data_IF_561295049400
#
_entry.id   IF_561295049400
#
_cell.length_a   1.000
_cell.length_b   1.000
_cell.length_c   1.000
_cell.angle_alpha   90.00
_cell.angle_beta   90.00
_cell.angle_gamma   90.00
#
_symmetry.space_group_name_H-M   'P 1'
#
loop_
_entity.id
_entity.type
_entity.pdbx_description
1 polymer ?
#
# COMPACT_ATOMS: atom_id res chain seq x y z
N UNK A 1 -47.15 26.67 7.71
CA UNK A 1 -47.79 25.12 7.94
C UNK A 1 -46.27 24.32 7.31
N UNK A 2 -45.71 24.20 6.25
CA UNK A 2 -45.11 23.34 6.29
C UNK A 2 -43.49 23.78 6.37
N UNK A 3 -43.08 25.14 6.68
CA UNK A 3 -41.72 25.65 7.27
C UNK A 3 -41.70 24.72 8.68
N UNK A 4 -43.03 25.20 9.21
CA UNK A 4 -42.87 24.64 10.66
C UNK A 4 -42.50 23.20 10.89
N UNK A 5 -43.23 22.23 9.90
CA UNK A 5 -42.96 20.92 10.01
C UNK A 5 -41.84 20.85 9.89
N UNK A 6 -40.77 21.06 8.65
CA UNK A 6 -39.31 20.84 8.18
C UNK A 6 -38.87 21.51 9.71
N UNK A 7 -38.72 22.67 10.36
CA UNK A 7 -38.40 22.84 11.16
C UNK A 7 -38.34 21.90 12.71
N UNK A 8 -39.36 21.55 12.80
CA UNK A 8 -39.72 20.50 13.92
C UNK A 8 -38.91 19.17 13.59
N UNK A 9 -39.08 18.79 12.19
CA UNK A 9 -37.94 17.68 11.93
C UNK A 9 -36.56 17.65 12.06
N UNK A 10 -35.95 19.08 11.66
CA UNK A 10 -34.77 19.08 11.75
C UNK A 10 -34.00 19.57 13.08
N UNK A 11 -34.92 19.93 14.12
CA UNK A 11 -34.49 20.11 15.35
C UNK A 11 -34.67 18.89 16.18
N UNK A 12 -35.81 18.00 15.78
CA UNK A 12 -35.66 16.38 15.90
C UNK A 12 -34.64 15.77 15.59
N UNK A 13 -34.02 15.78 14.14
CA UNK A 13 -32.85 15.37 14.01
C UNK A 13 -31.65 16.06 14.72
N UNK A 14 -31.52 16.83 14.87
CA UNK A 14 -30.29 17.57 15.54
C UNK A 14 -30.10 16.96 16.95
N UNK A 15 -31.40 17.22 17.85
CA UNK A 15 -32.11 15.95 19.27
C UNK A 15 -30.77 14.73 19.17
N UNK A 16 -31.60 14.14 17.98
CA UNK A 16 -30.90 13.09 17.85
C UNK A 16 -29.36 12.71 17.79
N UNK A 17 -28.67 13.48 16.71
CA UNK A 17 -27.89 13.73 16.16
C UNK A 17 -27.10 14.25 17.78
N UNK A 18 -27.36 15.26 18.28
CA UNK A 18 -26.38 15.64 19.87
C UNK A 18 -26.31 14.63 20.57
N UNK A 19 -27.74 13.18 21.04
CA UNK A 19 -27.91 12.97 21.78
C UNK A 19 -27.07 11.35 21.44
N UNK A 20 -27.02 11.54 20.55
CA UNK A 20 -25.69 10.16 19.83
C UNK A 20 -24.34 10.61 19.68
N UNK A 21 -24.07 12.11 19.68
CA UNK A 21 -22.74 12.28 19.82
C UNK A 21 -22.43 12.53 21.54
N UNK A 22 -23.15 12.86 22.23
CA UNK A 22 -22.85 13.11 24.11
C UNK A 22 -22.88 11.68 24.09
N UNK A 23 -24.08 10.41 23.98
CA UNK A 23 -23.90 9.42 24.49
C UNK A 23 -21.94 8.22 24.01
N UNK A 24 -21.83 8.98 22.64
CA UNK A 24 -20.53 8.59 21.83
C UNK A 24 -19.13 9.15 23.07
N UNK A 25 -19.76 10.30 22.76
CA UNK A 25 -18.23 10.82 23.89
C UNK A 25 -18.09 10.68 25.14
N UNK A 26 -19.70 9.97 25.93
CA UNK A 26 -19.21 9.56 27.35
C UNK A 26 -18.46 8.15 26.65
N UNK A 27 -18.13 7.59 26.17
CA UNK A 27 -17.61 6.42 25.80
C UNK A 27 -15.91 6.62 25.47
N UNK A 28 -15.83 7.65 25.18
CA UNK A 28 -14.29 8.63 24.65
C UNK A 28 -13.35 9.28 26.44
N UNK A 29 -13.68 8.41 27.24
CA UNK A 29 -12.79 8.40 28.36
C UNK A 29 -11.42 7.97 28.19
N UNK A 30 -10.40 9.16 28.16
CA UNK A 30 -8.91 8.97 27.69
C UNK A 30 -8.74 8.47 29.01
N UNK A 31 -8.38 6.97 28.98
CA UNK A 31 -7.70 6.21 30.45
C UNK A 31 -6.20 6.31 30.15
N UNK A 32 -5.55 7.00 31.78
CA UNK A 32 -4.63 7.08 31.89
C UNK A 32 -3.39 6.54 31.40
N UNK A 33 -3.87 5.09 31.31
CA UNK A 33 -3.00 3.87 30.61
C UNK A 33 -3.51 3.04 29.92
N UNK A 34 -2.87 2.90 28.77
CA UNK A 34 -3.80 1.74 27.78
C UNK A 34 -4.30 0.48 28.25
N UNK A 35 -4.92 -0.37 27.65
CA UNK A 35 -5.32 -1.65 27.84
C UNK A 35 -4.15 -2.50 27.39
N UNK A 36 -4.10 -3.89 28.64
CA UNK A 36 -3.02 -4.85 28.95
C UNK A 36 -3.12 -5.59 27.92
N UNK A 37 -4.06 -5.36 26.84
CA UNK A 37 -4.37 -6.30 25.86
C UNK A 37 -3.64 -6.12 24.80
N UNK A 38 -3.05 -7.08 23.46
CA UNK A 38 -2.01 -6.83 22.68
C UNK A 38 -2.95 -6.18 21.84
N UNK A 39 -2.50 -4.98 21.40
CA UNK A 39 -3.11 -4.05 19.76
C UNK A 39 -2.51 -4.51 18.78
N UNK A 40 -2.83 -4.30 17.69
CA UNK A 40 -2.32 -4.58 16.17
C UNK A 40 -0.86 -3.98 16.33
N UNK A 41 -0.70 -3.00 16.50
CA UNK A 41 0.86 -2.22 16.73
C UNK A 41 1.96 -3.13 17.79
N UNK A 42 1.13 -3.98 18.89
CA UNK A 42 2.52 -5.04 19.39
C UNK A 42 2.35 -6.15 18.95
N UNK A 43 1.71 -6.84 18.11
CA UNK A 43 1.83 -7.75 16.98
C UNK A 43 2.65 -7.91 16.10
N UNK A 44 2.76 -6.23 15.63
CA UNK A 44 3.79 -6.06 14.41
C UNK A 44 4.90 -6.20 14.85
N UNK A 45 5.89 -6.42 14.37
CA UNK A 45 7.98 -6.83 14.56
C UNK A 45 8.12 -5.22 14.38
N UNK A 46 6.99 -4.15 13.42
CA UNK A 46 7.84 -2.47 13.46
C UNK A 46 7.81 -1.97 14.56
N UNK A 47 9.13 -1.55 14.80
CA UNK A 47 9.65 -0.43 15.60
C UNK A 47 9.68 0.51 15.57
N UNK A 48 10.27 1.50 15.14
CA UNK A 48 10.63 2.36 14.64
C UNK A 48 11.13 2.89 13.01
N UNK A 49 11.08 4.11 12.41
CA UNK A 49 11.56 4.21 11.53
C UNK A 49 13.23 5.18 11.48
N UNK A 50 14.44 4.31 11.51
CA UNK A 50 15.61 4.82 12.15
C UNK A 50 16.55 5.79 11.00
N UNK A 51 16.18 5.48 9.54
CA UNK A 51 16.38 6.20 8.31
C UNK A 51 15.91 6.60 7.09
N UNK A 52 16.16 7.26 6.75
CA UNK A 52 14.82 7.34 5.58
C UNK A 52 14.64 6.24 4.66
N UNK A 53 13.44 5.45 4.89
CA UNK A 53 12.46 4.44 4.22
C UNK A 53 13.22 3.15 5.15
N UNK A 54 13.90 2.85 6.39
CA UNK A 54 14.43 1.94 6.94
C UNK A 54 13.26 2.30 8.18
N UNK A 55 12.73 0.95 8.38
CA UNK A 55 12.55 0.44 9.87
C UNK A 55 13.38 -0.09 10.37
N UNK A 56 13.22 -0.14 11.49
CA UNK A 56 13.96 -0.93 12.56
C UNK A 56 13.19 -1.50 13.14
N UNK A 57 13.06 -3.17 13.25
CA UNK A 57 12.04 -4.12 13.77
C UNK A 57 12.19 -4.37 15.46
N UNK A 58 10.77 -4.67 16.20
CA UNK A 58 11.55 -4.85 17.62
C UNK A 58 12.29 -5.87 18.34
N UNK A 59 12.55 -7.11 17.10
CA UNK A 59 13.48 -8.50 17.34
C UNK A 59 14.72 -7.42 17.00
N UNK A 60 15.44 -6.41 16.88
CA UNK A 60 15.91 -5.64 15.84
C UNK A 60 16.56 -5.90 14.90
N UNK A 61 15.82 -6.25 13.92
CA UNK A 61 15.83 -6.76 12.03
C UNK A 61 15.60 -4.75 11.74
N UNK A 62 16.84 -5.12 10.67
CA UNK A 62 15.82 -3.20 9.62
C UNK A 62 15.46 -4.06 8.40
N UNK A 63 14.15 -3.19 8.00
CA UNK A 63 13.49 -3.54 7.17
C UNK A 63 13.76 -2.13 5.87
N UNK A 64 14.67 -2.23 4.61
CA UNK A 64 13.25 -1.24 3.87
C UNK A 64 13.03 -1.98 2.50
N UNK A 65 12.16 -0.89 2.11
CA UNK A 65 11.12 -1.51 0.57
C UNK A 65 11.16 -0.12 0.06
N UNK A 66 11.33 -0.88 -1.27
CA UNK A 66 11.12 -0.23 -2.63
C UNK A 66 9.87 -0.90 -3.99
N UNK A 67 9.31 0.41 -4.51
CA UNK A 67 8.37 0.16 -5.64
C UNK A 67 9.29 -0.28 -7.16
N UNK A 68 9.17 -1.59 -7.66
CA UNK A 68 9.57 -1.41 -8.53
C UNK A 68 8.56 -1.72 -10.03
N UNK A 69 9.04 -1.53 -11.19
CA UNK A 69 8.82 -1.87 -11.98
C UNK A 69 9.71 -3.00 -12.76
N UNK A 70 9.14 -4.16 -13.65
CA UNK A 70 9.49 -4.82 -14.33
C UNK A 70 9.26 -5.15 -16.04
N UNK A 71 9.81 -5.71 -17.03
CA UNK A 71 9.50 -6.44 -18.31
C UNK A 71 8.56 -7.35 -17.89
N UNK A 72 7.75 -6.71 -18.67
CA UNK A 72 6.00 -8.17 -18.78
C UNK A 72 6.57 -9.64 -19.27
N UNK A 73 6.77 -10.28 -18.30
CA UNK A 73 7.53 -11.62 -17.79
C UNK A 73 6.39 -12.31 -19.10
N UNK A 74 5.30 -12.34 -19.16
CA UNK A 74 4.50 -12.86 -20.12
C UNK A 74 4.62 -12.61 -21.74
N UNK A 75 5.04 -11.97 -22.02
CA UNK A 75 5.91 -11.52 -23.27
C UNK A 75 7.36 -12.05 -23.87
N UNK A 76 7.99 -11.81 -22.81
CA UNK A 76 9.26 -12.39 -22.39
C UNK A 76 9.93 -13.48 -23.10
N UNK A 77 11.03 -13.73 -23.86
CA UNK A 77 11.62 -15.33 -24.60
C UNK A 77 12.19 -15.54 -23.08
N UNK A 78 12.49 -17.02 -23.30
CA UNK A 78 13.25 -17.84 -22.39
C UNK A 78 14.51 -17.48 -22.30
N UNK A 79 15.68 -16.94 -23.26
CA UNK A 79 16.52 -16.52 -22.87
C UNK A 79 16.35 -15.09 -22.39
N UNK A 80 15.60 -14.19 -22.20
CA UNK A 80 15.36 -13.29 -21.44
C UNK A 80 15.11 -13.40 -19.60
N UNK A 81 14.22 -14.39 -19.63
CA UNK A 81 13.95 -15.29 -18.44
C UNK A 81 15.40 -15.73 -17.77
N UNK A 82 16.02 -16.08 -18.79
CA UNK A 82 16.98 -16.59 -17.89
C UNK A 82 18.23 -15.85 -17.40
N UNK A 83 18.54 -14.84 -18.36
CA UNK A 83 19.04 -13.56 -18.01
C UNK A 83 18.72 -12.74 -16.67
N UNK A 84 17.31 -12.77 -16.77
CA UNK A 84 16.86 -12.19 -15.65
C UNK A 84 17.10 -12.68 -14.63
N UNK A 85 16.77 -14.12 -14.48
CA UNK A 85 17.28 -14.58 -13.15
C UNK A 85 18.26 -14.99 -12.65
N UNK A 86 19.04 -14.80 -13.51
CA UNK A 86 21.09 -14.92 -13.62
C UNK A 86 21.40 -13.35 -12.83
N UNK A 87 20.53 -12.16 -13.17
CA UNK A 87 20.93 -11.15 -12.55
C UNK A 87 20.75 -10.98 -11.62
N UNK A 88 19.29 -11.42 -10.75
CA UNK A 88 18.61 -11.80 -9.55
C UNK A 88 19.49 -12.19 -8.86
N UNK A 89 20.07 -13.64 -9.29
CA UNK A 89 21.02 -14.50 -8.40
C UNK A 89 22.48 -13.91 -7.82
N UNK A 90 22.93 -12.93 -9.00
CA UNK A 90 24.25 -12.59 -8.74
C UNK A 90 23.88 -11.34 -7.90
N UNK A 91 22.86 -10.48 -7.67
CA UNK A 91 22.11 -9.52 -6.79
C UNK A 91 22.41 -10.09 -5.41
N UNK A 92 21.66 -11.40 -5.44
CA UNK A 92 21.31 -11.90 -3.88
C UNK A 92 22.18 -12.73 -3.36
N UNK A 93 23.24 -13.30 -4.33
CA UNK A 93 23.89 -14.24 -3.78
C UNK A 93 25.43 -13.59 -3.00
N UNK A 94 25.59 -12.66 -3.23
CA UNK A 94 26.56 -11.73 -1.92
C UNK A 94 26.02 -11.37 -1.13
N UNK A 95 24.59 -10.94 -0.68
CA UNK A 95 24.20 -11.04 0.91
C UNK A 95 24.52 -11.14 1.79
N UNK A 96 24.85 -12.41 1.77
CA UNK A 96 25.15 -13.60 2.91
C UNK A 96 24.40 -14.15 4.19
N UNK A 97 23.92 -14.29 4.72
CA UNK A 97 23.17 -14.97 6.14
C UNK A 97 22.53 -13.68 6.64
N UNK A 98 21.02 -14.10 7.15
CA UNK A 98 20.05 -12.71 7.81
C UNK A 98 19.51 -11.96 7.27
N UNK A 99 19.49 -12.22 5.60
CA UNK A 99 18.51 -11.65 5.26
C UNK A 99 17.52 -12.53 4.49
N UNK A 100 16.44 -11.48 4.50
CA UNK A 100 14.91 -12.04 4.29
C UNK A 100 14.19 -11.47 2.51
N UNK A 101 14.65 -11.91 2.10
CA UNK A 101 13.45 -10.73 0.90
C UNK A 101 11.90 -10.93 0.51
N UNK A 102 11.31 -10.24 0.52
CA UNK A 102 9.65 -10.23 0.05
C UNK A 102 9.11 -9.49 -1.27
N UNK A 103 8.63 -10.15 -1.65
CA UNK A 103 8.37 -9.45 -3.31
C UNK A 103 6.37 -9.67 -2.98
N UNK A 104 5.93 -8.54 -2.90
CA UNK A 104 4.28 -8.33 -3.15
C UNK A 104 3.95 -7.83 -4.53
N UNK A 105 2.90 -8.26 -4.81
CA UNK A 105 2.46 -7.86 -5.99
C UNK A 105 1.11 -7.05 -5.44
N UNK A 106 0.66 -6.37 -4.67
CA UNK A 106 -0.84 -5.81 -4.54
C UNK A 106 -1.48 -4.68 -5.38
N UNK A 107 -2.79 -4.53 -5.20
CA UNK A 107 -3.47 -4.31 -6.42
C UNK A 107 -3.99 -2.93 -5.73
N UNK A 108 -3.92 -1.71 -6.50
CA UNK A 108 -4.76 -0.47 -6.29
C UNK A 108 -5.96 -0.09 -6.98
N UNK A 109 -6.61 0.93 -6.93
CA UNK A 109 -7.89 1.92 -7.99
C UNK A 109 -6.97 2.35 -8.79
N UNK A 110 -6.91 1.92 -10.43
CA UNK A 110 -6.62 2.58 -11.34
C UNK A 110 -7.24 3.73 -11.64
N UNK A 111 -6.23 4.97 -12.10
CA UNK A 111 -6.65 5.73 -12.30
C UNK A 111 -7.99 6.16 -12.81
N UNK A 112 -8.78 7.33 -13.17
CA UNK A 112 -9.49 7.75 -14.20
C UNK A 112 -8.91 8.08 -15.18
N UNK A 113 -9.78 7.65 -16.37
CA UNK A 113 -9.06 8.04 -17.66
C UNK A 113 -9.40 9.64 -18.07
N UNK A 114 -8.04 10.10 -18.43
CA UNK A 114 -7.85 11.71 -18.38
C UNK A 114 -9.20 12.20 -19.08
N UNK A 115 -9.95 13.86 -18.54
CA UNK A 115 -10.89 14.27 -18.97
C UNK A 115 -11.05 14.26 -20.46
N UNK A 116 -11.67 14.84 -21.40
CA UNK A 116 -11.69 14.91 -22.64
C UNK A 116 -11.04 16.43 -23.13
N UNK A 117 -11.05 17.23 -21.97
CA UNK A 117 -10.23 18.52 -22.40
C UNK A 117 -8.50 18.36 -22.29
N UNK A 118 -8.44 17.45 -21.71
CA UNK A 118 -6.62 17.33 -21.53
C UNK A 118 -6.36 16.26 -22.81
N UNK A 119 -7.31 15.65 -23.37
CA UNK A 119 -6.63 15.00 -24.74
C UNK A 119 -6.97 16.24 -25.44
N UNK A 120 -5.48 15.87 -26.72
CA UNK A 120 -5.22 16.30 -27.77
C UNK A 120 -4.85 16.06 -28.64
N UNK A 121 -5.36 15.66 -29.80
CA UNK A 121 -5.25 14.97 -31.14
C UNK A 121 -5.33 15.77 -32.06
N UNK A 122 -4.19 15.49 -33.46
CA UNK A 122 -4.06 16.14 -34.39
C UNK A 122 -5.40 16.30 -35.43
N UNK A 123 -5.67 14.84 -35.63
CA UNK A 123 -6.69 14.27 -36.44
C UNK A 123 -7.75 13.42 -35.90
N UNK A 124 -8.46 13.32 -37.21
CA UNK A 124 -9.73 13.12 -36.42
C UNK A 124 -10.26 11.62 -36.07
N UNK A 125 -9.49 10.61 -36.93
CA UNK A 125 -8.96 9.24 -36.26
C UNK A 125 -8.80 8.69 -35.15
N UNK A 126 -7.28 9.35 -35.01
CA UNK A 126 -7.16 9.19 -33.27
C UNK A 126 -7.62 9.97 -32.04
N UNK A 127 -8.52 11.00 -32.49
CA UNK A 127 -9.91 11.48 -31.62
C UNK A 127 -10.70 10.45 -31.26
N UNK A 128 -11.16 10.06 -32.06
CA UNK A 128 -12.23 8.91 -32.36
C UNK A 128 -11.68 7.31 -31.84
N UNK A 129 -10.86 6.92 -31.70
CA UNK A 129 -9.81 6.00 -31.58
C UNK A 129 -9.78 6.20 -29.71
N UNK A 130 -9.49 7.80 -29.54
CA UNK A 130 -9.35 7.74 -27.41
C UNK A 130 -10.63 7.93 -27.24
N UNK A 131 -12.26 8.15 -28.04
CA UNK A 131 -12.81 8.52 -27.39
C UNK A 131 -13.43 7.00 -27.06
N UNK A 132 -13.52 6.10 -28.44
CA UNK A 132 -14.05 4.58 -27.77
C UNK A 132 -12.98 4.03 -26.87
N UNK A 133 -12.17 4.31 -26.59
CA UNK A 133 -10.96 3.86 -25.19
C UNK A 133 -11.84 4.12 -24.25
N UNK A 134 -11.60 5.61 -24.14
CA UNK A 134 -12.68 6.57 -22.75
C UNK A 134 -14.48 5.86 -22.52
N UNK A 135 -14.55 5.16 -23.98
CA UNK A 135 -16.06 5.02 -23.29
C UNK A 135 -16.40 3.81 -22.64
N UNK A 136 -15.02 2.87 -23.36
CA UNK A 136 -15.03 1.46 -22.84
C UNK A 136 -14.84 1.43 -21.59
N UNK A 137 -13.44 2.34 -21.06
CA UNK A 137 -12.85 2.33 -19.80
C UNK A 137 -13.92 3.04 -18.48
N UNK A 138 -14.68 3.87 -19.11
CA UNK A 138 -15.70 4.13 -18.26
C UNK A 138 -16.89 3.13 -18.36
N UNK A 139 -17.37 2.24 -18.99
CA UNK A 139 -17.96 1.09 -19.31
C UNK A 139 -17.31 0.42 -18.16
N UNK A 140 -16.28 -0.03 -17.94
CA UNK A 140 -15.98 -1.34 -17.12
C UNK A 140 -15.71 -0.89 -15.22
N UNK A 141 -16.64 0.20 -15.18
CA UNK A 141 -16.27 0.50 -13.72
C UNK A 141 -15.17 0.33 -13.14
N UNK A 142 -15.32 0.29 -11.89
CA UNK A 142 -13.46 0.25 -11.22
C UNK A 142 -12.39 -0.69 -11.55
N UNK A 143 -11.68 0.01 -12.10
CA UNK A 143 -10.51 -0.63 -12.49
C UNK A 143 -9.19 -0.85 -11.50
N UNK A 144 -8.50 -1.87 -11.36
CA UNK A 144 -7.57 -1.68 -10.54
C UNK A 144 -6.21 -2.15 -11.39
N UNK A 145 -5.04 -1.07 -10.95
CA UNK A 145 -3.59 -1.57 -11.61
C UNK A 145 -2.60 -2.59 -10.19
N UNK A 146 -1.70 -3.22 -10.78
CA UNK A 146 -0.74 -3.96 -9.80
C UNK A 146 0.23 -2.81 -10.01
N UNK A 147 1.29 -3.03 -8.59
CA UNK A 147 2.33 -2.81 -8.60
C UNK A 147 3.02 -3.45 -7.48
N UNK A 148 4.52 -3.52 -7.53
CA UNK A 148 5.30 -4.29 -7.34
C UNK A 148 5.92 -4.03 -5.95
N UNK A 149 6.47 -4.76 -5.09
CA UNK A 149 7.01 -3.94 -3.88
C UNK A 149 8.10 -5.16 -3.65
N UNK A 150 9.34 -4.82 -3.42
CA UNK A 150 10.54 -5.46 -3.05
C UNK A 150 10.97 -5.42 -1.68
N UNK A 151 11.04 -5.81 -0.48
CA UNK A 151 11.33 -5.24 0.91
C UNK A 151 12.73 -6.96 1.15
N UNK A 152 13.49 -5.79 1.19
CA UNK A 152 14.64 -6.48 1.99
C UNK A 152 14.98 -6.24 3.66
N UNK A 153 14.65 -7.49 4.49
CA UNK A 153 15.25 -7.44 6.22
C UNK A 153 16.01 -8.12 6.01
N UNK A 154 17.21 -7.09 6.73
CA UNK A 154 18.63 -7.73 7.82
C UNK A 154 18.10 -8.23 8.91
N UNK A 155 18.30 -9.57 9.65
CA UNK A 155 18.67 -9.83 10.91
C UNK A 155 20.14 -9.61 11.18
N UNK A 156 20.37 -8.70 12.27
CA UNK A 156 22.02 -8.89 12.65
C UNK A 156 22.43 -9.98 13.06
N UNK A 157 23.46 -10.88 12.88
CA UNK A 157 23.73 -12.30 13.25
C UNK A 157 23.88 -11.30 15.11
N UNK A 158 23.68 -12.56 16.02
CA UNK A 158 23.91 -12.10 17.76
C UNK A 158 25.41 -12.59 17.32
N UNK A 159 26.58 -11.93 18.33
CA UNK A 159 27.69 -11.98 18.49
C UNK A 159 28.91 -13.43 18.75
N UNK A 160 27.99 -14.31 19.15
CA UNK A 160 28.29 -15.77 19.45
C UNK A 160 28.38 -16.40 18.11
N UNK A 161 26.72 -16.12 16.96
CA UNK A 161 26.72 -16.87 15.93
C UNK A 161 27.70 -16.47 14.83
N UNK A 162 28.36 -15.53 14.88
CA UNK A 162 29.02 -15.12 13.77
C UNK A 162 30.58 -15.69 13.66
N UNK A 163 31.08 -16.02 15.25
CA UNK A 163 32.47 -16.86 15.24
C UNK A 163 31.47 -18.36 14.71
N UNK A 164 31.02 -19.01 14.44
CA UNK A 164 30.95 -20.46 14.17
C UNK A 164 30.39 -20.66 12.46
N UNK A 165 30.29 -19.17 11.73
CA UNK A 165 29.54 -19.10 10.67
C UNK A 165 31.57 -19.14 9.95
N UNK A 166 32.14 -18.07 10.34
CA UNK A 166 33.44 -18.17 9.93
C UNK A 166 34.18 -19.43 9.65
N UNK A 167 34.07 -20.33 10.64
CA UNK A 167 34.71 -21.70 10.54
C UNK A 167 34.27 -22.64 9.85
#
# INVERSE_FOLDING_TARGET
>A
TIAVVIAIFGAALLAVLAFASFANAAERKLARYRSKDEGLADLLNYGAMVDDGVIVGKNGSFMAAWIYEGDDNASSTDRQRDMVSFRINQALAGLGNGWMIHVDAPRRPAAAYSAAGLSHFPDPVTDAIDQERRELFQSLGTMYEGYFVITATYFPPVIAEQKFVEL
#
